data_IF_843658054016
#
_entry.id   IF_843658054016
#
_cell.length_a   1.000
_cell.length_b   1.000
_cell.length_c   1.000
_cell.angle_alpha   90.00
_cell.angle_beta   90.00
_cell.angle_gamma   90.00
#
_symmetry.space_group_name_H-M   'P 1'
#
loop_
_entity.id
_entity.type
_entity.pdbx_description
1 polymer ?
#
# COMPACT_ATOMS: atom_id res chain seq x y z
N UNK A 1 -15.07 18.90 1.30
CA UNK A 1 -13.43 18.31 0.17
C UNK A 1 -14.17 16.69 -0.22
N UNK A 2 -13.84 16.47 -1.68
CA UNK A 2 -14.16 15.35 -2.13
C UNK A 2 -12.87 14.58 -1.72
N UNK A 3 -13.40 13.18 -1.44
CA UNK A 3 -12.67 12.55 -0.87
C UNK A 3 -12.35 11.37 -2.45
N UNK A 4 -11.24 11.88 -2.65
CA UNK A 4 -10.43 10.67 -3.54
C UNK A 4 -9.50 9.74 -3.33
N UNK A 5 -9.88 8.52 -3.88
CA UNK A 5 -9.58 6.90 -4.04
C UNK A 5 -9.03 6.35 -4.80
N UNK A 6 -7.21 6.77 -4.95
CA UNK A 6 -6.86 5.62 -5.68
C UNK A 6 -5.58 4.53 -5.53
N UNK A 7 -6.05 3.29 -6.07
CA UNK A 7 -5.63 2.33 -6.31
C UNK A 7 -4.51 2.20 -7.14
N UNK A 8 -3.42 1.61 -6.75
CA UNK A 8 -1.75 1.70 -7.10
C UNK A 8 -1.37 0.16 -6.79
N UNK A 9 -0.64 -0.46 -8.62
CA UNK A 9 0.09 -1.42 -8.13
C UNK A 9 1.80 -1.45 -8.27
N UNK A 10 2.26 -2.22 -7.09
CA UNK A 10 3.87 -1.78 -7.07
C UNK A 10 4.05 -3.24 -7.39
N UNK A 11 4.75 -3.17 -8.13
CA UNK A 11 5.62 -4.36 -8.82
C UNK A 11 7.34 -4.41 -8.43
N UNK A 12 8.18 -5.63 -8.32
CA UNK A 12 9.50 -5.27 -7.88
C UNK A 12 9.95 -6.24 -6.73
N UNK A 13 10.91 -6.30 -5.72
CA UNK A 13 11.23 -6.46 -4.78
C UNK A 13 10.42 -5.95 -3.59
N UNK A 14 9.04 -6.57 -3.72
CA UNK A 14 8.44 -5.49 -2.58
C UNK A 14 8.05 -6.61 -1.34
N UNK A 15 7.88 -8.41 -1.59
CA UNK A 15 7.63 -8.98 -0.57
C UNK A 15 8.52 -9.32 0.03
N UNK A 16 8.31 -9.55 1.46
CA UNK A 16 9.62 -10.12 2.34
C UNK A 16 10.15 -8.77 2.88
N UNK A 17 10.41 -7.79 2.83
CA UNK A 17 10.79 -5.89 2.68
C UNK A 17 10.20 -5.09 3.88
N UNK A 18 8.93 -5.64 4.62
CA UNK A 18 8.15 -4.90 5.40
C UNK A 18 7.28 -3.87 4.28
N UNK A 19 7.30 -3.61 3.20
CA UNK A 19 6.37 -2.57 2.65
C UNK A 19 5.22 -2.43 2.77
N UNK A 20 4.05 -3.44 3.15
CA UNK A 20 3.01 -3.24 3.97
C UNK A 20 3.22 -2.47 5.01
N UNK A 21 3.74 -2.50 5.50
CA UNK A 21 4.10 -2.03 7.20
C UNK A 21 4.23 -0.54 7.33
N UNK A 22 5.37 -0.32 6.25
CA UNK A 22 5.90 1.01 6.02
C UNK A 22 4.72 2.06 5.54
N UNK A 23 3.71 1.12 3.95
CA UNK A 23 3.00 2.07 3.41
C UNK A 23 1.50 2.34 4.92
N UNK A 24 1.28 1.49 5.67
CA UNK A 24 0.42 1.69 6.96
C UNK A 24 0.86 2.97 7.69
N UNK A 25 2.19 3.23 7.86
CA UNK A 25 2.74 4.05 9.00
C UNK A 25 2.64 5.27 8.43
N UNK A 26 3.05 5.34 6.94
CA UNK A 26 2.86 6.57 6.07
C UNK A 26 1.18 6.79 6.18
N UNK A 27 0.43 6.31 5.86
CA UNK A 27 -0.85 6.34 5.93
C UNK A 27 -2.36 6.65 6.92
N UNK A 28 -1.13 6.07 8.07
CA UNK A 28 -1.67 6.71 9.28
C UNK A 28 -1.28 8.06 9.83
N UNK A 29 0.21 8.47 9.56
CA UNK A 29 0.59 10.04 9.44
C UNK A 29 -0.25 11.11 8.77
N UNK A 30 -0.80 10.61 7.55
CA UNK A 30 -1.26 11.41 6.90
C UNK A 30 -2.47 11.26 6.88
N UNK A 31 -3.41 10.55 7.94
CA UNK A 31 -4.63 10.29 7.98
C UNK A 31 -5.48 9.66 6.74
N UNK A 32 -4.71 8.30 6.21
CA UNK A 32 -5.39 8.30 4.85
C UNK A 32 -5.82 6.74 5.53
N UNK A 33 -6.85 6.59 4.99
CA UNK A 33 -7.68 5.00 5.25
C UNK A 33 -7.50 3.62 3.55
N UNK A 34 -7.27 2.89 3.98
CA UNK A 34 -6.77 1.87 2.72
C UNK A 34 -6.55 0.85 3.02
N UNK A 35 -5.78 0.06 2.49
CA UNK A 35 -5.55 -1.31 2.62
C UNK A 35 -4.19 -1.64 1.47
N UNK A 36 -2.80 -2.31 1.73
CA UNK A 36 -2.30 -3.28 0.97
C UNK A 36 -2.19 -4.66 1.21
N UNK A 37 -2.37 -4.67 0.03
CA UNK A 37 -2.77 -6.35 -0.28
C UNK A 37 -1.14 -7.22 -1.10
N UNK A 38 -0.86 -8.36 -1.02
CA UNK A 38 0.05 -9.08 -1.65
C UNK A 38 -0.38 -9.79 -2.37
N UNK A 39 -0.21 -9.69 -4.18
CA UNK A 39 -0.70 -10.36 -5.13
C UNK A 39 0.17 -11.79 -5.29
N UNK A 40 -0.45 -12.80 -5.72
CA UNK A 40 0.21 -14.28 -5.77
C UNK A 40 1.21 -14.14 -7.30
N UNK A 41 0.97 -12.55 -8.31
CA UNK A 41 2.17 -12.64 -9.01
C UNK A 41 3.59 -11.94 -7.96
N UNK A 42 3.68 -11.87 -7.12
CA UNK A 42 5.03 -11.17 -6.26
C UNK A 42 4.81 -9.65 -5.99
N UNK A 43 3.72 -9.32 -6.83
CA UNK A 43 3.39 -7.80 -6.54
C UNK A 43 2.67 -7.33 -5.44
N UNK A 44 2.33 -6.01 -5.15
CA UNK A 44 1.42 -5.54 -3.78
C UNK A 44 0.43 -4.48 -4.87
N UNK A 45 -0.44 -4.22 -4.09
CA UNK A 45 -1.71 -3.62 -4.51
C UNK A 45 -2.05 -2.65 -3.19
#
# INVERSE_FOLDING_TARGET
MASICTMAWVYGSVQGVGFRYSTQREALQLGLTGYARNLDDGGVE
#
